data_IF_882797801936
#
_entry.id   IF_882797801936
#
_cell.length_a   1.000
_cell.length_b   1.000
_cell.length_c   1.000
_cell.angle_alpha   90.00
_cell.angle_beta   90.00
_cell.angle_gamma   90.00
#
_symmetry.space_group_name_H-M   'P 1'
#
loop_
_entity.id
_entity.type
_entity.pdbx_description
1 polymer ?
#
# COMPACT_ATOMS: atom_id res chain seq x y z
N UNK A 1 16.81 -9.04 -69.59
CA UNK A 1 16.50 -7.92 -69.36
C UNK A 1 15.28 -7.86 -68.76
N UNK A 2 15.48 -7.32 -67.64
CA UNK A 2 14.65 -6.70 -66.44
C UNK A 2 13.55 -7.58 -66.21
N UNK A 3 12.88 -7.99 -64.58
CA UNK A 3 13.20 -7.08 -63.45
C UNK A 3 11.61 -6.94 -62.70
N UNK A 4 11.56 -7.17 -61.65
CA UNK A 4 10.58 -6.87 -60.57
C UNK A 4 9.15 -8.40 -60.04
N UNK A 5 9.60 -8.36 -58.55
CA UNK A 5 9.48 -8.09 -57.51
C UNK A 5 7.40 -8.32 -57.07
N UNK A 6 7.13 -9.73 -56.43
CA UNK A 6 7.47 -9.24 -55.12
C UNK A 6 5.99 -9.84 -54.37
N UNK A 7 5.88 -10.39 -53.28
CA UNK A 7 4.92 -10.20 -52.53
C UNK A 7 4.52 -11.44 -51.61
N UNK A 8 5.20 -10.74 -50.14
CA UNK A 8 5.34 -11.33 -48.97
C UNK A 8 4.02 -12.33 -48.29
N UNK A 9 4.42 -13.28 -48.08
CA UNK A 9 3.53 -14.32 -46.55
C UNK A 9 4.17 -13.49 -45.70
N UNK A 10 4.13 -12.64 -45.22
CA UNK A 10 4.17 -12.06 -43.87
C UNK A 10 2.98 -12.57 -43.04
N UNK A 11 3.47 -13.87 -42.12
CA UNK A 11 3.05 -14.41 -41.75
C UNK A 11 2.70 -13.39 -39.93
N UNK A 12 2.18 -12.32 -39.78
CA UNK A 12 1.85 -12.01 -38.48
C UNK A 12 1.12 -12.87 -37.61
N UNK A 13 1.43 -13.44 -36.88
CA UNK A 13 0.77 -14.49 -35.87
C UNK A 13 1.37 -13.75 -33.97
N UNK A 14 0.56 -12.60 -34.27
CA UNK A 14 0.52 -11.88 -32.93
C UNK A 14 0.73 -12.88 -31.40
N UNK A 15 1.96 -12.86 -31.02
CA UNK A 15 2.13 -13.53 -29.43
C UNK A 15 2.90 -12.99 -28.94
N UNK A 16 2.52 -11.43 -28.64
CA UNK A 16 3.25 -10.76 -27.47
C UNK A 16 1.97 -10.24 -26.53
N UNK A 17 2.24 -11.24 -25.29
CA UNK A 17 1.19 -10.84 -24.47
C UNK A 17 1.57 -11.32 -23.26
N UNK A 18 2.39 -12.26 -23.00
CA UNK A 18 2.86 -12.63 -21.42
C UNK A 18 4.65 -12.95 -21.56
N UNK A 19 4.98 -13.68 -22.61
CA UNK A 19 6.07 -14.24 -23.08
C UNK A 19 7.16 -12.89 -23.39
N UNK A 20 6.74 -12.11 -24.18
CA UNK A 20 7.52 -10.94 -24.41
C UNK A 20 8.43 -10.10 -22.95
N UNK A 21 7.59 -9.67 -21.75
CA UNK A 21 7.68 -9.32 -20.47
C UNK A 21 8.74 -10.31 -19.68
N UNK A 22 8.69 -11.39 -19.76
CA UNK A 22 9.25 -12.38 -19.26
C UNK A 22 10.88 -12.66 -19.79
N UNK A 23 10.72 -12.93 -21.13
CA UNK A 23 11.94 -12.46 -21.98
C UNK A 23 12.60 -11.23 -22.08
N UNK A 24 12.13 -10.14 -22.03
CA UNK A 24 12.52 -8.90 -22.12
C UNK A 24 12.91 -8.81 -20.34
N UNK A 25 12.57 -9.37 -19.35
CA UNK A 25 13.38 -9.07 -18.46
C UNK A 25 14.30 -10.15 -17.79
N UNK A 26 13.83 -11.41 -18.61
CA UNK A 26 15.02 -12.31 -18.62
C UNK A 26 16.65 -11.81 -19.59
N UNK A 27 16.50 -11.24 -20.48
CA UNK A 27 17.29 -11.01 -21.37
C UNK A 27 18.02 -9.27 -20.23
N UNK A 28 17.08 -8.54 -19.79
CA UNK A 28 17.95 -7.41 -18.55
C UNK A 28 18.80 -8.30 -17.64
N UNK A 29 18.10 -9.39 -17.04
CA UNK A 29 19.24 -10.14 -15.93
C UNK A 29 20.01 -10.69 -16.71
N UNK A 30 19.95 -11.62 -17.70
CA UNK A 30 21.43 -12.18 -18.85
C UNK A 30 22.30 -10.92 -18.72
N UNK A 31 21.91 -9.74 -19.16
CA UNK A 31 22.55 -8.42 -19.59
C UNK A 31 23.82 -7.75 -18.41
N UNK A 32 22.91 -8.14 -17.16
CA UNK A 32 23.46 -7.67 -15.85
C UNK A 32 24.69 -8.97 -15.31
N UNK A 33 24.28 -10.16 -15.68
CA UNK A 33 25.48 -11.12 -15.82
C UNK A 33 26.04 -11.16 -16.72
N UNK A 34 26.55 -10.57 -17.09
CA UNK A 34 27.38 -9.88 -18.54
C UNK A 34 28.62 -10.70 -17.87
N UNK A 35 29.20 -11.93 -18.42
CA UNK A 35 30.63 -12.58 -18.48
C UNK A 35 30.44 -13.83 -17.91
N UNK A 36 30.25 -15.09 -18.02
CA UNK A 36 30.72 -16.36 -18.19
C UNK A 36 30.33 -17.57 -19.54
N UNK A 37 31.34 -18.14 -19.70
CA UNK A 37 31.49 -19.10 -21.73
C UNK A 37 30.86 -19.76 -21.64
N UNK A 38 30.01 -20.54 -22.67
CA UNK A 38 29.95 -21.71 -23.17
C UNK A 38 29.17 -23.04 -21.64
N UNK A 39 28.50 -22.35 -21.33
CA UNK A 39 26.88 -23.56 -21.48
C UNK A 39 26.99 -24.66 -22.16
N UNK A 40 27.15 -26.03 -21.60
CA UNK A 40 26.16 -27.21 -22.31
C UNK A 40 24.38 -26.89 -22.17
N UNK A 41 23.93 -27.10 -23.58
CA UNK A 41 22.83 -27.02 -23.32
C UNK A 41 21.93 -27.15 -22.40
N UNK A 42 21.91 -27.86 -22.17
CA UNK A 42 21.49 -28.83 -20.59
C UNK A 42 21.73 -27.70 -19.46
N UNK A 43 22.74 -26.97 -19.53
CA UNK A 43 23.00 -25.95 -18.09
C UNK A 43 22.69 -24.41 -18.59
N UNK A 44 22.44 -24.35 -19.70
CA UNK A 44 21.81 -22.68 -20.59
C UNK A 44 20.29 -22.76 -19.99
N UNK A 45 20.00 -24.28 -20.11
CA UNK A 45 18.03 -24.67 -19.72
C UNK A 45 18.17 -24.11 -18.14
N UNK A 46 18.80 -24.82 -17.77
CA UNK A 46 18.43 -24.82 -16.09
C UNK A 46 19.23 -23.66 -15.72
N UNK A 47 19.81 -22.98 -16.36
CA UNK A 47 20.28 -21.17 -15.90
C UNK A 47 18.80 -20.42 -16.25
N UNK A 48 18.68 -20.68 -17.34
CA UNK A 48 16.87 -20.17 -17.76
C UNK A 48 16.01 -20.45 -17.36
N UNK A 49 16.23 -21.43 -16.82
CA UNK A 49 14.69 -22.20 -15.65
C UNK A 49 14.89 -21.27 -14.28
N UNK A 50 15.91 -21.42 -13.95
CA UNK A 50 16.10 -21.05 -12.50
C UNK A 50 15.82 -19.15 -12.62
N UNK A 51 16.33 -18.51 -13.08
CA UNK A 51 16.33 -17.40 -13.60
C UNK A 51 14.74 -17.29 -12.95
N UNK A 52 13.71 -18.04 -14.26
CA UNK A 52 12.30 -18.06 -14.47
C UNK A 52 11.62 -18.52 -12.92
N UNK A 53 12.31 -19.19 -12.27
CA UNK A 53 11.73 -19.54 -10.66
C UNK A 53 12.28 -18.40 -9.97
N UNK A 54 13.31 -18.06 -9.99
CA UNK A 54 13.32 -16.54 -8.92
C UNK A 54 12.24 -15.65 -9.35
N UNK A 55 12.05 -15.23 -10.33
CA UNK A 55 10.81 -14.70 -10.84
C UNK A 55 9.57 -14.52 -9.87
N UNK A 56 9.19 -15.80 -10.31
CA UNK A 56 7.93 -16.26 -9.69
C UNK A 56 8.07 -16.21 -8.42
N UNK A 57 9.23 -16.86 -7.40
CA UNK A 57 10.08 -16.48 -6.24
C UNK A 57 9.71 -15.02 -5.74
N UNK A 58 9.90 -14.04 -6.63
CA UNK A 58 10.06 -12.33 -6.21
C UNK A 58 8.81 -12.06 -6.37
N UNK A 59 7.74 -12.29 -7.27
CA UNK A 59 6.21 -12.31 -7.80
C UNK A 59 5.53 -12.60 -6.38
N UNK A 60 6.07 -13.87 -5.87
CA UNK A 60 5.58 -14.58 -4.60
C UNK A 60 5.60 -13.38 -3.18
N UNK A 61 6.79 -13.18 -3.39
CA UNK A 61 7.68 -12.23 -1.96
C UNK A 61 6.54 -10.76 -2.21
N UNK A 62 6.74 -10.62 -3.16
CA UNK A 62 5.81 -9.16 -3.35
C UNK A 62 4.08 -9.28 -2.94
N UNK A 63 3.46 -10.31 -3.69
CA UNK A 63 1.89 -10.41 -3.52
C UNK A 63 2.22 -10.91 -1.91
N UNK A 64 2.61 -11.65 -0.97
CA UNK A 64 2.70 -12.08 0.43
C UNK A 64 2.88 -10.80 0.81
N UNK A 65 4.28 -9.60 0.88
CA UNK A 65 4.09 -8.66 1.58
C UNK A 65 2.61 -7.65 1.48
N UNK A 66 2.07 -7.73 0.01
CA UNK A 66 0.73 -6.87 -0.04
C UNK A 66 -0.05 -7.63 0.64
N UNK A 67 -0.39 -8.73 0.58
CA UNK A 67 -1.90 -9.23 1.25
C UNK A 67 -1.72 -10.29 2.54
N UNK A 68 -0.80 -10.52 2.84
CA UNK A 68 -0.30 -11.21 3.88
C UNK A 68 0.34 -11.12 5.00
N UNK A 69 1.47 -10.93 4.93
CA UNK A 69 2.09 -10.11 5.60
C UNK A 69 2.70 -8.80 6.01
N UNK A 70 1.73 -7.44 5.28
CA UNK A 70 1.58 -6.55 5.58
C UNK A 70 2.81 -6.17 6.40
N UNK A 71 3.74 -5.62 5.60
CA UNK A 71 5.11 -5.09 6.43
C UNK A 71 5.82 -6.15 6.96
N UNK A 72 5.71 -7.38 6.22
CA UNK A 72 6.82 -8.41 6.77
C UNK A 72 6.81 -9.17 5.49
N UNK A 73 7.98 -9.51 5.58
CA UNK A 73 8.44 -10.67 3.68
C UNK A 73 7.47 -12.00 5.07
N UNK A 74 7.70 -13.45 4.45
CA UNK A 74 7.55 -14.27 4.96
C UNK A 74 9.19 -15.16 5.63
N UNK A 75 9.14 -15.76 6.58
CA UNK A 75 10.04 -16.53 7.36
C UNK A 75 10.74 -17.50 6.69
N UNK A 76 10.03 -18.17 5.34
CA UNK A 76 10.68 -19.26 4.67
C UNK A 76 9.85 -18.89 3.35
N UNK A 77 10.37 -19.34 2.87
CA UNK A 77 10.21 -19.80 0.74
C UNK A 77 8.52 -20.68 0.67
N UNK A 78 8.37 -21.47 1.84
CA UNK A 78 7.45 -22.81 2.29
C UNK A 78 6.30 -21.42 2.23
N UNK A 79 6.12 -20.71 3.04
CA UNK A 79 5.12 -19.88 3.12
C UNK A 79 4.49 -19.22 2.27
N UNK A 80 5.25 -19.14 0.57
CA UNK A 80 4.66 -18.39 -0.39
C UNK A 80 3.62 -20.20 -0.70
N UNK A 81 4.02 -20.80 -0.69
CA UNK A 81 3.41 -22.36 -1.04
C UNK A 81 2.31 -22.16 -0.50
N UNK A 82 2.39 -22.05 0.85
CA UNK A 82 1.15 -22.38 2.06
C UNK A 82 -0.06 -21.27 1.91
N UNK A 83 0.51 -20.01 1.59
CA UNK A 83 -0.59 -18.87 1.19
C UNK A 83 -0.95 -18.86 0.10
N UNK A 84 -0.97 -20.17 -1.48
CA UNK A 84 -1.17 -20.11 -2.42
C UNK A 84 -0.69 -18.98 -3.25
N UNK A 85 0.23 -18.11 -3.02
CA UNK A 85 0.86 -17.14 -3.56
C UNK A 85 1.93 -17.64 -4.84
N UNK A 86 2.20 -19.29 -4.72
CA UNK A 86 3.12 -20.23 -5.56
C UNK A 86 2.69 -20.97 -5.90
N UNK A 87 2.24 -21.89 -6.80
CA UNK A 87 0.81 -23.03 -6.87
C UNK A 87 2.01 -24.08 -7.93
N UNK A 88 2.99 -23.16 -8.56
CA UNK A 88 4.00 -24.57 -9.45
C UNK A 88 5.06 -25.21 -8.45
N UNK A 89 4.96 -26.07 -8.40
CA UNK A 89 5.64 -27.24 -7.12
C UNK A 89 7.38 -27.25 -7.87
N UNK A 90 7.36 -27.23 -9.12
CA UNK A 90 9.01 -27.56 -9.38
C UNK A 90 9.57 -26.03 -9.28
N UNK A 91 9.06 -25.26 -8.72
CA UNK A 91 9.68 -23.86 -7.69
C UNK A 91 10.29 -24.14 -6.85
N UNK A 92 9.88 -25.02 -6.01
CA UNK A 92 10.28 -25.49 -4.13
C UNK A 92 11.29 -26.06 -4.39
N UNK A 93 12.39 -26.01 -5.24
CA UNK A 93 13.77 -26.07 -5.11
C UNK A 93 14.19 -25.44 -6.63
N UNK A 94 15.60 -25.40 -6.77
CA UNK A 94 16.19 -25.14 -7.99
C UNK A 94 16.45 -26.24 -9.04
N UNK A 95 17.15 -25.91 -10.21
CA UNK A 95 16.67 -26.85 -11.37
C UNK A 95 18.34 -27.86 -10.71
N UNK A 96 19.12 -27.34 -10.16
CA UNK A 96 19.99 -28.34 -9.62
C UNK A 96 19.23 -29.62 -8.37
N UNK A 97 18.16 -28.81 -8.14
CA UNK A 97 17.60 -29.97 -6.78
C UNK A 97 17.98 -29.82 -5.42
N UNK A 98 18.67 -28.56 -5.55
CA UNK A 98 19.11 -28.06 -4.15
C UNK A 98 17.80 -26.69 -3.49
N UNK A 99 18.13 -26.59 -2.08
CA UNK A 99 17.22 -25.85 -1.87
C UNK A 99 17.09 -23.99 -2.32
N UNK A 100 16.14 -23.68 -2.46
CA UNK A 100 16.73 -22.09 -1.90
C UNK A 100 17.49 -21.55 -0.95
N UNK A 101 18.46 -20.73 -1.14
CA UNK A 101 18.38 -19.61 -0.52
C UNK A 101 17.92 -18.59 0.03
N UNK A 102 17.58 -18.32 1.26
CA UNK A 102 16.57 -16.99 1.33
C UNK A 102 17.11 -16.29 2.71
N UNK A 103 17.46 -15.09 2.63
CA UNK A 103 17.86 -14.27 3.62
C UNK A 103 17.61 -13.19 3.83
N UNK A 104 16.36 -12.72 4.41
CA UNK A 104 15.88 -11.20 4.78
C UNK A 104 16.36 -10.84 5.91
N UNK A 105 16.21 -9.23 5.83
CA UNK A 105 16.18 -8.28 6.77
C UNK A 105 15.33 -7.13 6.67
N UNK A 106 15.33 -6.24 7.51
CA UNK A 106 14.14 -4.97 7.76
C UNK A 106 14.55 -4.55 7.93
N UNK A 107 14.93 -2.79 7.40
CA UNK A 107 15.44 -1.59 8.24
C UNK A 107 14.58 -0.37 7.89
N UNK A 108 14.99 0.46 8.90
CA UNK A 108 13.77 1.97 8.82
C UNK A 108 14.38 2.66 7.70
N UNK A 109 13.80 2.93 6.80
CA UNK A 109 14.36 4.16 5.94
C UNK A 109 13.17 5.00 5.81
N UNK A 110 13.54 6.49 5.29
CA UNK A 110 12.54 7.38 5.07
C UNK A 110 12.48 7.36 3.75
N UNK A 111 11.12 7.74 3.35
CA UNK A 111 10.48 7.65 1.78
C UNK A 111 9.66 8.87 1.69
N UNK A 112 10.49 9.90 0.98
CA UNK A 112 9.36 11.75 1.39
C UNK A 112 8.99 12.31 2.86
N UNK A 113 10.41 11.67 3.55
CA UNK A 113 10.11 12.31 4.90
C UNK A 113 8.82 11.42 6.27
N UNK A 114 8.71 10.25 5.61
CA UNK A 114 7.91 9.34 6.25
C UNK A 114 8.81 8.00 6.52
N UNK A 115 8.70 8.05 7.85
CA UNK A 115 9.54 6.92 8.22
C UNK A 115 8.75 5.37 7.83
N UNK A 116 9.85 4.56 6.84
CA UNK A 116 8.92 3.26 6.82
C UNK A 116 10.05 1.94 7.04
N UNK A 117 9.14 0.93 7.52
CA UNK A 117 10.52 -0.57 7.51
C UNK A 117 10.00 -1.29 6.25
N UNK A 118 11.27 -0.92 5.69
CA UNK A 118 11.57 -1.39 4.28
C UNK A 118 11.85 -2.91 4.70
N UNK A 119 11.38 -4.05 3.55
CA UNK A 119 12.11 -4.94 3.55
C UNK A 119 12.83 -5.65 2.71
N UNK A 120 13.94 -6.19 2.87
CA UNK A 120 15.05 -6.62 2.15
C UNK A 120 15.00 -8.09 1.49
N UNK A 121 15.08 -8.69 0.48
CA UNK A 121 15.69 -10.28 0.37
C UNK A 121 16.56 -10.71 -0.55
N UNK A 122 17.00 -11.58 -0.62
CA UNK A 122 18.06 -12.37 -1.63
C UNK A 122 17.40 -13.50 -1.45
N UNK A 123 17.45 -13.82 -3.20
CA UNK A 123 17.11 -15.52 -3.11
C UNK A 123 18.10 -16.29 -4.33
N UNK A 124 18.45 -16.86 -3.97
CA UNK A 124 19.58 -17.48 -4.89
C UNK A 124 19.81 -18.82 -4.88
N UNK A 125 20.49 -19.60 -6.28
CA UNK A 125 20.90 -21.27 -5.76
C UNK A 125 22.29 -21.10 -5.72
N UNK A 126 22.69 -22.31 -4.97
CA UNK A 126 23.90 -22.55 -4.94
C UNK A 126 24.70 -23.13 -6.28
N UNK A 127 24.18 -23.30 -7.28
CA UNK A 127 24.23 -23.61 -8.64
C UNK A 127 24.23 -24.98 -8.51
N UNK A 128 25.43 -25.38 -10.11
CA UNK A 128 25.54 -26.64 -9.81
C UNK A 128 26.85 -27.57 -8.81
N UNK A 129 27.71 -26.82 -8.34
CA UNK A 129 28.66 -27.01 -7.33
C UNK A 129 27.66 -27.62 -6.13
N UNK A 130 26.75 -26.93 -5.65
CA UNK A 130 26.57 -26.83 -4.27
C UNK A 130 26.81 -26.44 -3.59
N UNK A 131 27.81 -25.24 -3.59
CA UNK A 131 28.19 -24.32 -2.52
C UNK A 131 27.57 -22.91 -2.42
N UNK A 132 27.66 -22.19 -1.31
CA UNK A 132 27.05 -21.06 -1.41
C UNK A 132 28.53 -20.50 -1.48
N UNK A 133 28.15 -19.86 -2.82
CA UNK A 133 29.80 -19.08 -2.77
C UNK A 133 29.29 -17.43 -2.55
N UNK A 134 28.10 -16.84 -2.86
CA UNK A 134 27.39 -15.79 -2.53
C UNK A 134 27.39 -15.11 -1.52
N UNK A 135 27.16 -15.90 -0.29
CA UNK A 135 27.09 -15.56 0.87
C UNK A 135 25.56 -15.12 1.43
N UNK A 136 24.77 -14.42 2.45
CA UNK A 136 23.78 -13.51 2.52
C UNK A 136 24.18 -12.66 2.87
N UNK A 137 23.82 -11.18 3.33
CA UNK A 137 23.81 -10.10 3.89
C UNK A 137 23.48 -9.55 5.32
N UNK A 138 23.74 -9.12 5.80
CA UNK A 138 23.52 -8.85 7.48
C UNK A 138 23.51 -6.82 7.60
N UNK A 139 23.70 -6.15 6.21
CA UNK A 139 23.18 -4.81 6.43
C UNK A 139 22.51 -4.18 5.32
N UNK A 140 22.13 -3.63 4.92
CA UNK A 140 21.36 -2.48 3.93
C UNK A 140 22.39 -2.08 2.67
N UNK A 141 23.71 -1.99 3.41
CA UNK A 141 24.70 -1.60 2.55
C UNK A 141 25.59 -3.12 1.85
N UNK A 142 25.67 -4.25 2.49
CA UNK A 142 25.84 -5.32 1.72
C UNK A 142 25.02 -5.67 1.06
N UNK A 143 23.74 -5.90 1.40
CA UNK A 143 22.71 -6.01 0.39
C UNK A 143 22.84 -4.99 -1.03
N UNK A 144 23.04 -3.46 -0.89
CA UNK A 144 23.21 -2.97 -1.99
C UNK A 144 24.23 -3.37 -2.78
N UNK A 145 25.40 -4.33 -2.47
CA UNK A 145 26.90 -4.86 -2.80
C UNK A 145 26.26 -6.08 -3.39
N UNK A 146 25.68 -6.70 -2.67
CA UNK A 146 25.01 -8.24 -3.27
C UNK A 146 25.02 -8.45 -4.29
N UNK A 147 25.67 -9.75 -4.86
CA UNK A 147 25.39 -10.33 -6.27
C UNK A 147 26.18 -11.71 -6.59
N UNK A 148 25.19 -12.25 -7.12
CA UNK A 148 25.54 -13.88 -7.17
C UNK A 148 26.84 -14.17 -7.87
N UNK A 149 27.86 -14.84 -6.68
CA UNK A 149 28.99 -15.17 -7.11
C UNK A 149 29.29 -16.85 -8.02
N UNK A 150 30.28 -16.85 -8.64
CA UNK A 150 30.58 -18.00 -9.77
C UNK A 150 29.88 -18.35 -10.79
N UNK A 151 29.03 -19.70 -10.03
CA UNK A 151 27.91 -20.47 -10.51
C UNK A 151 26.06 -20.32 -9.94
N UNK A 152 26.32 -19.68 -8.79
CA UNK A 152 25.16 -19.21 -7.94
C UNK A 152 24.25 -18.26 -8.94
N UNK A 153 22.81 -18.52 -8.76
CA UNK A 153 22.38 -17.79 -9.41
C UNK A 153 21.26 -17.29 -8.54
N UNK A 154 20.52 -15.44 -8.42
CA UNK A 154 19.89 -14.90 -7.72
C UNK A 154 19.19 -14.21 -8.09
N UNK A 155 18.52 -13.87 -6.88
CA UNK A 155 17.69 -11.91 -7.23
C UNK A 155 17.67 -11.52 -5.75
N UNK A 156 17.22 -9.92 -6.67
CA UNK A 156 17.39 -9.34 -4.96
C UNK A 156 15.44 -8.71 -4.81
N UNK A 157 14.84 -8.68 -3.47
CA UNK A 157 13.72 -7.73 -3.37
C UNK A 157 13.93 -6.78 -2.55
N UNK A 158 12.98 -6.04 -2.97
CA UNK A 158 12.94 -4.74 -1.98
C UNK A 158 11.59 -4.08 -1.62
N UNK A 159 11.14 -4.12 -0.60
CA UNK A 159 9.53 -3.59 -0.30
C UNK A 159 9.70 -1.66 -0.46
N UNK A 160 10.30 -1.36 -0.82
CA UNK A 160 10.47 -0.33 -1.76
C UNK A 160 9.67 0.78 -2.52
N UNK A 161 9.70 -0.12 -3.57
CA UNK A 161 7.59 0.50 -4.66
C UNK A 161 6.94 0.02 -4.13
N UNK A 162 6.61 -0.88 -3.34
CA UNK A 162 5.19 -1.29 -2.60
C UNK A 162 4.73 -0.17 -1.58
N UNK A 163 5.86 0.37 -0.80
CA UNK A 163 5.74 1.40 0.68
C UNK A 163 5.36 2.41 -0.56
N UNK A 164 5.91 2.62 -1.34
CA UNK A 164 5.63 4.17 -2.30
C UNK A 164 4.43 4.10 -2.56
N UNK A 165 4.10 3.22 -3.35
CA UNK A 165 2.48 2.88 -3.96
C UNK A 165 1.46 3.00 -2.93
N UNK A 166 1.43 2.37 -1.50
CA UNK A 166 0.93 2.61 -0.40
C UNK A 166 0.86 4.10 0.75
N UNK A 167 2.41 4.84 0.26
CA UNK A 167 2.27 6.06 0.61
C UNK A 167 1.53 7.05 -0.24
N UNK A 168 1.63 7.13 -1.71
CA UNK A 168 0.48 7.59 -2.64
C UNK A 168 -1.15 7.52 -2.53
N UNK A 169 -1.49 6.18 -2.60
CA UNK A 169 -2.78 5.63 -1.99
C UNK A 169 -3.07 6.18 -0.28
N UNK A 170 -2.46 6.76 0.31
CA UNK A 170 -2.54 7.11 1.90
C UNK A 170 -2.51 8.25 1.19
N UNK A 171 -1.66 8.95 1.44
CA UNK A 171 -1.89 10.65 0.40
C UNK A 171 -3.36 11.18 0.04
N UNK A 172 -3.72 10.13 -1.06
CA UNK A 172 -4.88 10.20 -2.00
C UNK A 172 -6.23 9.83 -1.23
N UNK A 173 -5.80 8.65 -0.32
CA UNK A 173 -7.07 8.45 0.24
C UNK A 173 -7.52 9.63 1.64
N UNK A 174 -6.90 9.80 1.97
CA UNK A 174 -6.71 10.76 3.38
C UNK A 174 -7.53 12.17 2.93
N UNK A 175 -6.71 13.08 1.96
CA UNK A 175 -7.23 13.97 1.24
C UNK A 175 -8.61 13.57 0.93
N UNK A 176 -9.20 12.79 0.17
CA UNK A 176 -10.69 12.43 -0.42
C UNK A 176 -11.52 12.54 1.03
N UNK A 177 -11.00 12.05 1.66
CA UNK A 177 -11.73 11.59 3.63
C UNK A 177 -11.88 13.55 4.00
N UNK A 178 -10.73 14.08 3.85
CA UNK A 178 -11.16 15.61 4.28
C UNK A 178 -11.51 16.52 3.40
N UNK A 179 -11.91 16.41 2.43
CA UNK A 179 -12.56 16.37 0.78
C UNK A 179 -14.19 16.44 1.39
N UNK A 180 -14.61 15.49 1.81
CA UNK A 180 -15.70 14.86 2.13
C UNK A 180 -16.03 15.19 3.46
N UNK A 181 -15.18 15.13 4.40
CA UNK A 181 -15.94 15.65 6.00
C UNK A 181 -16.36 17.16 5.86
N UNK A 182 -15.13 17.71 4.79
CA UNK A 182 -15.67 19.36 5.07
C UNK A 182 -16.44 19.48 4.15
N UNK A 183 -17.16 18.83 3.18
CA UNK A 183 -18.23 18.87 2.30
C UNK A 183 -19.45 18.52 3.22
N UNK A 184 -19.26 17.63 3.93
CA UNK A 184 -20.69 17.02 4.90
C UNK A 184 -20.30 18.23 6.13
N UNK A 185 -19.91 18.85 6.66
CA UNK A 185 -19.58 19.73 7.61
C UNK A 185 -20.55 21.15 6.71
N UNK A 186 -20.24 21.83 5.50
CA UNK A 186 -20.63 22.90 4.23
C UNK A 186 -22.31 22.45 4.33
N UNK A 187 -22.46 21.36 4.06
CA UNK A 187 -23.58 20.47 3.98
C UNK A 187 -24.86 20.79 4.86
N UNK A 188 -24.13 20.71 6.05
CA UNK A 188 -24.98 20.72 7.24
C UNK A 188 -25.24 22.38 7.74
N UNK A 189 -23.66 23.14 7.61
CA UNK A 189 -24.16 24.23 7.89
C UNK A 189 -25.61 25.11 6.92
N UNK A 190 -25.63 24.12 5.82
CA UNK A 190 -26.69 25.34 4.34
C UNK A 190 -27.66 24.53 5.02
N UNK A 191 -27.80 23.70 5.38
CA UNK A 191 -29.36 22.79 5.90
C UNK A 191 -29.83 23.75 7.00
N UNK A 192 -29.03 23.91 8.00
CA UNK A 192 -29.19 24.66 9.22
C UNK A 192 -29.60 25.97 9.12
N UNK A 193 -28.76 26.84 7.82
CA UNK A 193 -29.55 28.53 7.54
C UNK A 193 -30.42 28.41 6.88
N UNK A 194 -30.44 27.40 6.21
CA UNK A 194 -31.97 27.18 5.04
C UNK A 194 -33.18 26.58 6.00
N UNK A 195 -33.00 26.22 7.55
CA UNK A 195 -34.21 25.54 8.25
C UNK A 195 -34.67 26.70 9.21
N UNK A 196 -33.52 27.56 9.41
CA UNK A 196 -33.29 29.14 10.76
C UNK A 196 -33.98 30.08 9.41
N UNK A 197 -33.58 30.09 8.73
CA UNK A 197 -34.65 31.58 7.62
C UNK A 197 -35.60 31.28 7.49
N UNK A 198 -36.28 30.11 7.30
CA UNK A 198 -37.46 29.51 7.10
C UNK A 198 -38.68 30.46 7.91
N UNK A 199 -39.94 30.73 7.64
CA UNK A 199 -40.95 30.95 8.68
C UNK A 199 -41.48 30.04 10.09
N UNK A 200 -41.02 30.27 11.10
CA UNK A 200 -41.81 29.40 11.54
C UNK A 200 -40.51 28.40 12.42
N UNK A 201 -39.42 29.20 12.56
CA UNK A 201 -37.90 28.65 12.64
C UNK A 201 -38.13 27.53 13.88
N UNK A 202 -37.30 26.38 13.92
CA UNK A 202 -37.26 25.78 15.35
C UNK A 202 -36.89 26.64 15.74
N UNK A 203 -36.97 26.07 17.41
CA UNK A 203 -36.81 26.50 18.85
C UNK A 203 -34.48 26.68 19.17
N UNK A 204 -34.18 26.07 18.28
CA UNK A 204 -32.85 25.44 18.06
C UNK A 204 -32.20 26.60 17.07
N UNK A 205 -32.71 26.87 16.34
CA UNK A 205 -32.16 28.32 15.61
C UNK A 205 -31.50 29.33 16.35
N UNK A 206 -32.48 29.59 17.23
CA UNK A 206 -32.02 31.07 18.49
C UNK A 206 -33.11 30.40 19.67
N UNK A 207 -32.08 29.56 20.32
CA UNK A 207 -31.60 29.66 22.18
C UNK A 207 -32.26 28.25 22.75
N UNK A 208 -31.43 27.99 23.90
CA UNK A 208 -31.59 28.07 24.98
C UNK A 208 -30.34 28.21 26.26
N UNK A 209 -29.22 28.01 25.38
CA UNK A 209 -28.24 27.98 26.02
C UNK A 209 -27.02 28.90 25.87
N UNK A 210 -27.47 30.11 25.50
CA UNK A 210 -26.55 31.82 24.46
C UNK A 210 -25.94 31.21 23.29
N UNK A 211 -26.40 29.85 22.55
CA UNK A 211 -26.00 29.83 20.95
C UNK A 211 -26.98 30.16 20.02
N UNK A 212 -26.27 30.78 19.40
CA UNK A 212 -26.38 30.93 17.75
C UNK A 212 -26.45 29.34 16.68
N UNK A 213 -27.43 28.99 15.63
CA UNK A 213 -26.80 27.88 14.89
C UNK A 213 -25.42 28.05 14.02
N UNK A 214 -24.82 29.21 13.93
CA UNK A 214 -23.76 29.90 13.75
C UNK A 214 -22.52 29.43 14.47
N UNK A 215 -22.41 28.77 15.41
CA UNK A 215 -21.80 28.81 16.94
C UNK A 215 -21.89 26.62 16.87
N UNK A 216 -21.99 26.28 16.37
CA UNK A 216 -22.41 24.86 15.91
C UNK A 216 -21.22 24.13 15.26
N UNK A 217 -20.62 23.19 16.01
CA UNK A 217 -19.78 22.44 15.22
C UNK A 217 -20.29 21.59 14.38
N UNK A 218 -20.20 21.35 12.85
CA UNK A 218 -20.66 21.14 11.87
C UNK A 218 -19.99 19.83 11.36
N UNK A 219 -19.18 19.38 12.10
CA UNK A 219 -18.53 18.13 11.49
C UNK A 219 -19.57 16.61 12.32
N UNK A 220 -19.24 15.63 11.62
CA UNK A 220 -19.65 14.66 12.46
C UNK A 220 -19.02 14.33 14.11
N UNK A 221 -19.61 13.99 14.96
CA UNK A 221 -19.25 14.01 16.56
C UNK A 221 -18.52 12.56 16.46
N UNK A 222 -16.78 13.24 17.27
CA UNK A 222 -15.99 12.04 17.91
C UNK A 222 -16.30 11.81 18.87
N UNK A 223 -16.16 10.58 19.25
CA UNK A 223 -16.11 10.18 20.95
C UNK A 223 -14.19 10.74 21.36
N UNK A 224 -13.36 11.25 20.39
CA UNK A 224 -12.03 11.70 20.91
C UNK A 224 -11.89 13.14 20.87
N UNK A 225 -13.33 13.71 20.94
CA UNK A 225 -12.95 15.23 20.90
C UNK A 225 -13.54 15.65 22.37
N UNK A 226 -12.25 15.48 23.32
CA UNK A 226 -12.58 16.03 24.56
C UNK A 226 -12.90 17.28 24.98
N UNK A 227 -13.53 18.30 24.46
CA UNK A 227 -14.30 19.53 24.93
C UNK A 227 -15.77 19.48 25.58
N UNK A 228 -15.85 19.73 27.15
CA UNK A 228 -16.57 19.71 27.42
C UNK A 228 -17.54 21.36 26.80
N UNK A 229 -18.57 21.50 26.33
CA UNK A 229 -18.91 22.44 25.79
C UNK A 229 -19.11 23.15 24.21
N UNK A 230 -18.43 21.76 23.47
CA UNK A 230 -18.77 22.13 22.29
C UNK A 230 -20.20 21.72 21.29
N UNK A 231 -21.09 22.29 20.93
CA UNK A 231 -22.22 21.68 20.66
C UNK A 231 -22.12 21.32 18.56
N UNK A 232 -22.16 19.94 19.12
CA UNK A 232 -22.45 19.21 17.51
C UNK A 232 -24.07 19.60 16.76
N UNK A 233 -23.86 20.11 15.81
CA UNK A 233 -25.15 19.96 14.92
C UNK A 233 -25.87 18.36 14.46
N UNK A 234 -24.71 17.72 14.57
CA UNK A 234 -25.05 15.93 14.70
C UNK A 234 -25.85 15.83 15.44
N UNK A 235 -24.97 15.65 16.61
CA UNK A 235 -25.94 14.88 17.82
C UNK A 235 -26.74 15.63 18.50
N UNK A 236 -26.71 17.33 19.17
CA UNK A 236 -28.20 17.61 18.99
C UNK A 236 -28.95 17.82 18.39
N UNK A 237 -29.43 18.10 17.38
CA UNK A 237 -30.40 18.53 16.37
C UNK A 237 -30.76 17.27 15.23
N UNK A 238 -29.89 16.78 14.42
CA UNK A 238 -29.93 15.26 13.60
C UNK A 238 -30.08 14.24 14.36
N UNK A 239 -29.68 14.08 15.92
CA UNK A 239 -29.58 12.70 16.46
C UNK A 239 -28.92 11.91 16.01
N UNK A 240 -27.96 12.08 15.21
CA UNK A 240 -26.95 11.53 14.54
C UNK A 240 -26.03 11.18 15.76
N UNK A 241 -25.53 9.19 15.80
CA UNK A 241 -24.33 8.95 16.65
C UNK A 241 -23.29 9.40 16.55
N UNK A 242 -22.67 9.73 17.57
CA UNK A 242 -21.52 9.60 17.95
C UNK A 242 -19.97 8.66 17.59
N UNK A 243 -19.53 8.40 16.80
CA UNK A 243 -18.23 7.77 16.10
C UNK A 243 -17.42 7.67 17.09
N UNK A 244 -16.95 6.24 17.08
CA UNK A 244 -16.20 5.70 17.91
C UNK A 244 -14.88 5.73 16.78
N UNK A 245 -13.62 6.53 17.18
CA UNK A 245 -12.29 6.71 16.54
C UNK A 245 -11.59 5.71 16.77
N UNK A 246 -10.92 5.31 15.78
CA UNK A 246 -10.04 3.82 15.82
C UNK A 246 -11.28 2.92 15.99
N UNK A 247 -12.22 2.77 15.81
CA UNK A 247 -13.42 1.82 16.01
C UNK A 247 -13.41 1.13 14.56
N UNK A 248 -13.61 -0.25 14.07
CA UNK A 248 -13.38 -0.31 12.41
C UNK A 248 -14.58 -0.22 12.01
N UNK A 249 -15.84 -0.68 13.07
CA UNK A 249 -17.39 -0.91 12.20
C UNK A 249 -17.42 0.90 12.45
N UNK A 250 -17.37 1.63 13.27
CA UNK A 250 -17.77 2.94 13.22
C UNK A 250 -17.10 3.79 12.51
N UNK A 251 -16.04 3.42 11.38
CA UNK A 251 -15.15 4.32 10.64
C UNK A 251 -16.06 3.43 9.17
N UNK A 252 -16.08 2.31 9.08
CA UNK A 252 -16.46 1.99 8.06
C UNK A 252 -17.78 2.50 8.14
N UNK A 253 -18.94 2.39 8.88
CA UNK A 253 -20.31 3.23 9.00
C UNK A 253 -19.28 4.92 8.58
N UNK A 254 -18.77 5.69 9.20
CA UNK A 254 -18.27 7.01 8.91
C UNK A 254 -18.51 7.42 7.45
N UNK A 255 -17.09 6.30 6.98
CA UNK A 255 -16.92 6.25 5.70
C UNK A 255 -18.18 6.44 4.35
N UNK A 256 -19.25 5.13 4.47
CA UNK A 256 -20.28 5.08 3.91
C UNK A 256 -21.72 6.32 4.15
N UNK A 257 -21.47 6.97 5.40
CA UNK A 257 -22.11 8.14 5.47
C UNK A 257 -21.48 9.43 5.11
N UNK A 258 -20.50 9.29 4.86
CA UNK A 258 -19.57 10.01 4.37
C UNK A 258 -19.59 9.72 2.18
N UNK A 259 -20.09 8.98 1.66
CA UNK A 259 -20.27 8.69 0.63
C UNK A 259 -19.00 7.90 -0.83
N UNK A 260 -18.50 7.45 0.80
CA UNK A 260 -16.93 6.73 0.43
C UNK A 260 -16.70 5.19 0.57
N UNK A 261 -16.39 4.99 0.41
CA UNK A 261 -16.11 3.17 0.19
C UNK A 261 -15.74 2.92 1.80
N UNK A 262 -16.78 1.84 2.43
CA UNK A 262 -16.22 1.02 3.86
C UNK A 262 -14.55 0.61 3.92
N UNK A 263 -13.84 0.10 3.07
CA UNK A 263 -12.60 0.33 2.76
C UNK A 263 -11.42 1.41 3.30
N UNK A 264 -12.13 2.31 3.03
CA UNK A 264 -11.10 3.77 3.16
C UNK A 264 -11.09 4.10 5.33
N UNK A 265 -11.72 3.36 5.58
CA UNK A 265 -11.65 3.28 7.19
C UNK A 265 -10.14 2.56 7.44
N UNK A 266 -10.05 2.08 7.08
CA UNK A 266 -8.51 1.37 6.85
C UNK A 266 -7.20 1.91 5.98
N UNK A 267 -6.09 2.06 6.26
CA UNK A 267 -5.04 2.44 5.73
C UNK A 267 -4.57 1.65 4.39
N UNK A 268 -3.61 1.41 3.44
CA UNK A 268 -2.84 0.65 2.97
C UNK A 268 -1.90 -0.47 3.99
N UNK A 269 -1.53 0.00 5.28
CA UNK A 269 -0.84 -0.64 6.00
C UNK A 269 -2.05 -1.23 7.31
N UNK A 270 -3.36 -1.47 7.10
CA UNK A 270 -4.56 -2.20 7.64
C UNK A 270 -4.58 -1.54 8.89
N UNK A 271 -4.29 -0.29 9.39
CA UNK A 271 -4.63 1.04 10.29
C UNK A 271 -5.69 1.52 10.15
N UNK A 272 -6.47 1.61 11.58
CA UNK A 272 -8.24 1.81 11.33
C UNK A 272 -7.55 3.08 11.54
N UNK A 273 -8.72 4.08 11.01
CA UNK A 273 -8.75 5.98 10.83
C UNK A 273 -9.01 6.23 12.46
N UNK A 274 -8.37 7.16 12.49
CA UNK A 274 -8.77 7.81 14.11
C UNK A 274 -9.25 9.64 13.60
N UNK A 275 -10.22 9.61 13.77
CA UNK A 275 -10.51 11.23 13.86
C UNK A 275 -11.00 11.40 15.07
N UNK A 276 -10.90 13.05 15.40
CA UNK A 276 -11.04 14.29 16.10
C UNK A 276 -11.56 15.32 15.15
N UNK A 277 -12.61 15.61 15.34
CA UNK A 277 -13.49 16.57 14.72
C UNK A 277 -13.48 17.70 15.79
N UNK A 278 -12.49 18.36 16.51
CA UNK A 278 -12.36 19.23 17.41
C UNK A 278 -11.17 19.30 17.79
N UNK A 279 -10.15 19.23 17.00
CA UNK A 279 -8.40 18.75 17.69
C UNK A 279 -7.93 19.93 18.38
N UNK A 280 -8.81 21.49 18.23
CA UNK A 280 -8.28 22.68 18.85
C UNK A 280 -8.51 22.77 20.15
N UNK A 281 -10.23 21.90 20.46
CA UNK A 281 -10.84 21.47 21.79
C UNK A 281 -11.49 23.40 22.02
N UNK A 282 -12.09 23.60 21.26
CA UNK A 282 -12.79 25.11 20.60
C UNK A 282 -14.32 24.56 21.28
N UNK A 283 -14.60 25.95 21.96
CA UNK A 283 -16.59 25.51 22.04
C UNK A 283 -17.05 26.79 21.29
N UNK A 284 -16.67 27.30 20.30
CA UNK A 284 -17.04 28.12 19.04
C UNK A 284 -16.23 28.37 18.41
N UNK A 285 -16.89 28.18 16.99
CA UNK A 285 -16.15 28.53 15.54
C UNK A 285 -15.30 29.28 15.61
N UNK A 286 -13.68 29.40 14.40
CA UNK A 286 -13.94 28.08 13.90
C UNK A 286 -13.73 26.76 14.30
N UNK A 287 -14.02 25.90 14.08
CA UNK A 287 -14.03 24.01 14.43
C UNK A 287 -13.02 23.61 13.07
N UNK A 288 -12.11 22.63 13.76
CA UNK A 288 -10.71 21.70 12.87
C UNK A 288 -10.84 20.35 13.16
N UNK A 289 -11.00 19.60 12.03
CA UNK A 289 -10.69 18.33 11.84
C UNK A 289 -9.06 18.04 11.74
N UNK A 290 -9.06 16.68 12.30
CA UNK A 290 -7.78 15.97 12.13
C UNK A 290 -8.03 14.79 11.72
N UNK A 291 -7.34 13.90 11.03
CA UNK A 291 -7.51 12.31 10.74
C UNK A 291 -5.62 11.83 11.08
N UNK A 292 -5.93 10.40 11.67
CA UNK A 292 -4.87 9.69 11.77
C UNK A 292 -5.22 8.31 11.44
N UNK A 293 -4.12 7.26 10.85
CA UNK A 293 -4.24 5.80 11.04
C UNK A 293 -3.54 4.88 11.94
N UNK A 294 -2.76 6.09 12.93
CA UNK A 294 -1.96 5.19 13.93
C UNK A 294 -2.07 6.30 15.31
N UNK A 295 -1.78 6.39 16.27
CA UNK A 295 -1.68 6.63 17.74
C UNK A 295 -0.33 7.26 17.78
N UNK A 296 0.40 9.03 17.45
CA UNK A 296 1.62 9.15 17.79
C UNK A 296 1.77 9.27 16.27
N UNK A 297 1.32 9.48 14.52
CA UNK A 297 2.13 9.54 14.00
C UNK A 297 1.36 11.14 13.39
N UNK A 298 1.79 12.19 12.39
CA UNK A 298 1.74 13.23 12.59
C UNK A 298 0.28 12.91 11.51
N UNK A 299 -0.71 13.19 12.36
CA UNK A 299 -2.05 13.64 12.21
C UNK A 299 -2.14 14.48 10.69
N UNK A 300 -2.69 14.29 9.76
CA UNK A 300 -3.00 15.08 8.80
C UNK A 300 -4.28 16.29 9.33
N UNK A 301 -3.69 17.21 10.18
CA UNK A 301 -4.45 18.29 10.80
C UNK A 301 -3.85 19.61 9.82
N UNK A 302 -5.52 20.01 9.21
CA UNK A 302 -5.22 21.39 8.35
C UNK A 302 -4.69 22.32 9.51
N UNK A 303 -3.54 22.98 8.69
CA UNK A 303 -3.03 24.14 10.15
C UNK A 303 -4.50 25.07 8.96
N UNK A 304 -5.26 26.13 9.25
CA UNK A 304 -5.92 27.11 9.20
C UNK A 304 -4.85 28.25 8.78
#
# INVERSE_FOLDING_TARGET
MKSLIGLMFAQRGAMFGMDARVALVIASILAAVGGWQMMSRLESTKSEAALAHLEIIRDGLEKHYETVGISKLPDSLDELFRANLITDPSVRKDPWGNDWEYVHASAQMKLEDTPISAQYAVVFSRGKNGVNDSGGFGSVEEFAEWAPRKDDIGTKYMSREVEKRRLDEYRARAQLIIDKLESAESAAFLEAQNTCSAAGAPGWCADLEGKNYTLFNYYPKSDADDTTGAVYYSEKVLNKRVYSSGNLAEMQQLMIDLGLPASYAQDPWGRVLMINTNITGRTVPPFSASLCFSAGENCLARKE
#
